data_IF_195106410997
#
_entry.id   IF_195106410997
#
_cell.length_a   1.000
_cell.length_b   1.000
_cell.length_c   1.000
_cell.angle_alpha   90.00
_cell.angle_beta   90.00
_cell.angle_gamma   90.00
#
_symmetry.space_group_name_H-M   'P 1'
#
loop_
_entity.id
_entity.type
_entity.pdbx_description
1 polymer ?
#
# COMPACT_ATOMS: atom_id res chain seq x y z
N UNK A 1 -30.21 -19.61 -25.93
CA UNK A 1 -30.13 -19.06 -25.19
C UNK A 1 -28.18 -18.69 -24.48
N UNK A 2 -27.60 -18.53 -25.47
CA UNK A 2 -25.68 -18.32 -25.39
C UNK A 2 -25.07 -17.57 -26.26
N UNK A 3 -25.30 -16.45 -26.04
CA UNK A 3 -25.10 -15.46 -26.75
C UNK A 3 -24.41 -14.31 -26.21
N UNK A 4 -24.69 -13.73 -24.78
CA UNK A 4 -23.82 -12.86 -24.06
C UNK A 4 -22.10 -13.69 -23.39
N UNK A 5 -22.27 -14.77 -23.43
CA UNK A 5 -20.92 -14.88 -22.25
C UNK A 5 -19.52 -15.07 -23.39
N UNK A 6 -19.85 -14.95 -24.95
CA UNK A 6 -18.43 -15.46 -25.73
C UNK A 6 -17.80 -14.13 -25.84
N UNK A 7 -18.59 -12.73 -26.27
CA UNK A 7 -18.02 -11.39 -26.52
C UNK A 7 -17.26 -10.64 -25.20
N UNK A 8 -18.12 -10.78 -23.96
CA UNK A 8 -17.28 -10.23 -22.48
C UNK A 8 -16.50 -11.20 -22.33
N UNK A 9 -16.08 -12.47 -22.47
CA UNK A 9 -15.28 -13.08 -22.02
C UNK A 9 -13.86 -12.91 -23.26
N UNK A 10 -13.70 -13.21 -24.22
CA UNK A 10 -13.17 -12.22 -25.33
C UNK A 10 -12.46 -11.13 -24.82
N UNK A 11 -13.28 -10.12 -24.88
CA UNK A 11 -13.06 -8.47 -24.53
C UNK A 11 -12.36 -8.83 -23.18
N UNK A 12 -12.36 -9.41 -22.49
CA UNK A 12 -11.76 -9.56 -20.79
C UNK A 12 -10.62 -10.12 -20.93
N UNK A 13 -10.12 -10.71 -21.91
CA UNK A 13 -8.78 -11.52 -22.15
C UNK A 13 -8.11 -10.44 -23.04
N UNK A 14 -8.37 -10.13 -24.12
CA UNK A 14 -7.82 -8.86 -24.53
C UNK A 14 -7.23 -7.90 -23.61
N UNK A 15 -7.77 -7.52 -22.68
CA UNK A 15 -7.63 -6.18 -21.57
C UNK A 15 -6.68 -6.75 -20.63
N UNK A 16 -7.13 -8.07 -20.28
CA UNK A 16 -5.47 -8.82 -19.19
C UNK A 16 -4.91 -9.02 -20.04
N UNK A 17 -4.40 -9.12 -21.66
CA UNK A 17 -3.48 -9.26 -21.67
C UNK A 17 -2.49 -8.02 -22.59
N UNK A 18 -3.48 -7.36 -22.41
CA UNK A 18 -2.62 -5.58 -22.38
C UNK A 18 -2.48 -5.19 -21.46
N UNK A 19 -3.02 -5.52 -20.15
CA UNK A 19 -2.38 -4.77 -19.07
C UNK A 19 -1.17 -5.70 -18.59
N UNK A 20 -1.35 -6.78 -18.92
CA UNK A 20 -0.08 -7.65 -18.86
C UNK A 20 1.28 -7.22 -19.54
N UNK A 21 1.00 -6.93 -20.95
CA UNK A 21 2.56 -6.36 -21.42
C UNK A 21 2.74 -4.87 -21.46
N UNK A 22 1.85 -4.38 -20.93
CA UNK A 22 1.87 -2.88 -20.39
C UNK A 22 3.07 -2.80 -19.03
N UNK A 23 2.59 -3.54 -18.62
CA UNK A 23 3.67 -4.04 -16.66
C UNK A 23 4.88 -4.70 -16.97
N UNK A 24 4.96 -5.85 -17.98
CA UNK A 24 6.48 -6.45 -18.15
C UNK A 24 6.76 -5.67 -19.09
N UNK A 25 6.84 -4.78 -20.09
CA UNK A 25 7.53 -4.42 -20.73
C UNK A 25 7.60 -2.65 -20.14
N UNK A 26 6.51 -2.23 -19.34
CA UNK A 26 6.95 -0.97 -19.27
C UNK A 26 6.94 0.13 -20.09
N UNK A 27 5.95 -0.59 -20.86
CA UNK A 27 6.02 0.30 -22.06
C UNK A 27 4.71 -0.48 -23.24
N UNK A 28 3.63 0.94 -23.53
CA UNK A 28 2.13 0.36 -24.03
C UNK A 28 2.33 0.78 -25.77
N UNK A 29 3.91 -0.01 -26.24
CA UNK A 29 3.62 0.24 -27.47
C UNK A 29 2.50 0.18 -28.69
N UNK A 30 1.44 -0.20 -28.44
CA UNK A 30 -0.03 -0.56 -28.95
C UNK A 30 -0.94 1.04 -28.45
N UNK A 31 -0.59 1.21 -27.54
CA UNK A 31 -1.71 2.29 -27.15
C UNK A 31 -0.98 3.52 -26.54
N UNK A 32 -0.97 4.50 -27.27
CA UNK A 32 -0.58 6.08 -27.02
C UNK A 32 -1.41 6.92 -26.17
N UNK A 33 -2.69 6.74 -26.05
CA UNK A 33 -3.15 6.83 -25.44
C UNK A 33 -2.99 6.87 -24.04
N UNK A 34 -2.40 6.21 -23.37
CA UNK A 34 -2.26 5.79 -22.06
C UNK A 34 -0.74 5.54 -22.00
N UNK A 35 -0.35 7.13 -21.35
CA UNK A 35 1.49 6.69 -21.02
C UNK A 35 1.43 6.34 -19.55
N UNK A 36 2.50 4.93 -19.98
CA UNK A 36 3.07 4.13 -18.60
C UNK A 36 3.04 4.60 -17.35
N UNK A 37 3.38 6.01 -17.31
CA UNK A 37 3.42 6.46 -15.56
C UNK A 37 1.79 6.68 -15.26
N UNK A 38 0.45 6.50 -16.55
CA UNK A 38 -1.21 6.22 -15.73
C UNK A 38 -1.19 4.72 -15.81
N UNK A 39 -0.47 3.86 -15.93
CA UNK A 39 -1.16 2.29 -15.96
C UNK A 39 -1.32 2.10 -14.50
N UNK A 40 -0.70 2.44 -13.38
CA UNK A 40 -1.09 2.38 -12.08
C UNK A 40 -2.64 2.85 -11.58
N UNK A 41 -2.88 4.43 -12.31
CA UNK A 41 -4.04 4.69 -12.23
C UNK A 41 -5.48 3.82 -12.98
N UNK A 42 -4.82 3.44 -14.00
CA UNK A 42 -5.73 2.51 -15.36
C UNK A 42 -6.18 1.22 -14.09
N UNK A 43 -5.09 1.05 -13.93
CA UNK A 43 -5.49 -0.46 -13.41
C UNK A 43 -6.40 -0.39 -12.22
N UNK A 44 -5.93 0.79 -11.23
CA UNK A 44 -6.94 1.09 -9.97
C UNK A 44 -8.57 1.30 -10.50
N UNK A 45 -8.65 2.02 -11.85
CA UNK A 45 -9.97 2.48 -12.07
C UNK A 45 -10.78 1.20 -12.67
N UNK A 46 -10.03 0.07 -13.13
CA UNK A 46 -10.54 -1.11 -13.42
C UNK A 46 -10.92 -1.85 -12.13
N UNK A 47 -9.89 -1.85 -11.43
CA UNK A 47 -10.49 -2.61 -10.16
C UNK A 47 -12.16 -2.28 -9.84
N UNK A 48 -11.98 -1.17 -9.55
CA UNK A 48 -13.14 -0.49 -9.22
C UNK A 48 -14.66 -0.67 -10.15
N UNK A 49 -14.31 -0.95 -11.35
CA UNK A 49 -15.42 -1.71 -12.25
C UNK A 49 -15.86 -3.03 -12.41
N UNK A 50 -14.48 -3.37 -12.65
CA UNK A 50 -14.58 -5.34 -12.54
C UNK A 50 -13.11 -5.97 -12.11
N UNK A 51 -13.58 -6.00 -10.62
CA UNK A 51 -12.28 -6.46 -9.78
C UNK A 51 -11.64 -7.89 -10.27
N UNK A 52 -12.37 -8.48 -11.30
CA UNK A 52 -12.12 -10.05 -12.15
C UNK A 52 -11.22 -9.74 -13.24
N UNK A 53 -11.09 -8.44 -13.50
CA UNK A 53 -9.76 -8.14 -14.69
C UNK A 53 -8.75 -7.94 -14.27
N UNK A 54 -8.63 -7.52 -12.65
CA UNK A 54 -7.13 -7.16 -11.98
C UNK A 54 -6.87 -8.10 -11.39
N UNK A 55 -7.68 -9.49 -10.74
CA UNK A 55 -7.19 -10.74 -10.68
C UNK A 55 -6.36 -11.08 -11.64
N UNK A 56 -5.98 -11.40 -12.63
CA UNK A 56 -5.36 -11.89 -13.95
C UNK A 56 -4.24 -10.76 -13.58
N UNK A 57 -4.10 -9.87 -13.50
CA UNK A 57 -2.53 -9.52 -13.58
C UNK A 57 -2.00 -9.63 -11.65
N UNK A 58 -2.47 -9.49 -11.21
CA UNK A 58 -1.61 -9.67 -10.01
C UNK A 58 -0.70 -10.70 -9.45
N UNK A 59 -0.85 -12.20 -10.25
CA UNK A 59 0.59 -12.80 -10.48
C UNK A 59 1.87 -11.95 -10.74
N UNK A 60 1.62 -11.00 -11.55
CA UNK A 60 2.84 -10.03 -11.86
C UNK A 60 2.90 -9.05 -11.07
N UNK A 61 1.97 -8.53 -10.46
CA UNK A 61 2.28 -7.57 -9.57
C UNK A 61 2.81 -7.85 -8.40
N UNK A 62 3.18 -9.26 -8.16
CA UNK A 62 3.84 -9.80 -6.96
C UNK A 62 4.99 -10.24 -7.60
N UNK A 63 5.46 -10.38 -8.46
CA UNK A 63 6.76 -10.62 -8.96
C UNK A 63 7.39 -9.17 -9.67
N UNK A 64 6.46 -7.96 -9.77
CA UNK A 64 7.18 -7.19 -9.83
C UNK A 64 7.62 -6.33 -8.37
N UNK A 65 6.67 -6.56 -7.29
CA UNK A 65 7.55 -6.41 -5.77
C UNK A 65 8.59 -7.21 -5.74
N UNK A 66 8.70 -8.20 -6.21
CA UNK A 66 10.05 -9.01 -5.87
C UNK A 66 11.37 -8.93 -6.96
N UNK A 67 10.92 -7.62 -7.53
CA UNK A 67 12.02 -7.27 -8.64
C UNK A 67 13.19 -6.61 -8.14
N UNK A 68 14.23 -7.02 -8.53
CA UNK A 68 15.52 -6.30 -7.99
C UNK A 68 15.45 -4.47 -8.48
N UNK A 69 14.45 -4.16 -9.82
CA UNK A 69 14.47 -2.87 -10.21
C UNK A 69 13.27 -1.64 -9.37
N UNK A 70 14.22 -1.29 -8.52
CA UNK A 70 13.52 -0.29 -7.73
C UNK A 70 12.21 0.72 -8.12
N UNK A 71 12.09 0.91 -9.40
CA UNK A 71 11.22 1.26 -9.92
C UNK A 71 9.92 0.46 -10.61
N UNK A 72 9.75 -0.21 -10.82
CA UNK A 72 8.83 -1.26 -10.61
C UNK A 72 8.30 -1.45 -9.25
N UNK A 73 9.48 -1.76 -8.51
CA UNK A 73 9.14 -2.35 -6.87
C UNK A 73 7.78 -0.86 -6.57
N UNK A 74 8.45 0.26 -6.53
CA UNK A 74 7.86 1.51 -6.15
C UNK A 74 6.67 1.79 -6.46
N UNK A 75 6.50 1.35 -8.64
CA UNK A 75 5.17 1.12 -9.02
C UNK A 75 4.13 0.41 -8.26
N UNK A 76 4.09 -0.55 -8.57
CA UNK A 76 3.17 -1.91 -7.88
C UNK A 76 2.99 -1.34 -6.47
N UNK A 77 4.01 -0.76 -5.40
CA UNK A 77 3.91 0.09 -4.12
C UNK A 77 2.98 0.88 -4.42
N UNK A 78 2.83 1.79 -4.68
CA UNK A 78 2.05 2.95 -5.37
C UNK A 78 0.23 2.50 -5.55
N UNK A 79 0.53 1.74 -6.79
CA UNK A 79 -0.76 1.19 -6.83
C UNK A 79 -1.18 0.20 -5.90
N UNK A 80 -0.70 -0.62 -5.00
CA UNK A 80 -1.36 -1.75 -4.33
C UNK A 80 -1.66 -1.15 -2.74
N UNK A 81 -0.99 0.14 -2.37
CA UNK A 81 -1.15 0.85 -1.68
C UNK A 81 -2.37 1.36 -1.47
N UNK A 82 -2.91 2.22 -3.24
CA UNK A 82 -4.09 2.35 -3.26
C UNK A 82 -5.21 1.45 -3.25
N UNK A 83 -5.09 0.63 -3.78
CA UNK A 83 -6.01 -0.60 -3.73
C UNK A 83 -6.47 -0.86 -2.21
N UNK A 84 -5.20 -1.19 -1.40
CA UNK A 84 -5.67 -1.71 -0.09
C UNK A 84 -6.04 -0.41 0.79
N UNK A 85 -6.17 0.76 0.68
CA UNK A 85 -7.02 1.63 1.29
C UNK A 85 -8.10 2.33 0.53
N UNK A 86 -8.89 1.68 -0.19
CA UNK A 86 -10.31 1.49 -0.84
C UNK A 86 -11.37 0.71 0.49
N UNK A 87 -12.36 1.63 0.65
CA UNK A 87 -13.37 0.60 1.74
C UNK A 87 -13.54 -0.50 1.06
N UNK A 88 -13.77 -1.06 -0.41
CA UNK A 88 -14.71 -2.05 -0.91
C UNK A 88 -13.42 -2.99 -1.18
N UNK A 89 -12.08 -2.68 -0.91
CA UNK A 89 -11.31 -3.82 -0.92
C UNK A 89 -10.99 -5.15 -0.26
N UNK A 90 -11.08 -6.24 -1.14
CA UNK A 90 -11.13 -7.45 -0.58
C UNK A 90 -9.94 -8.13 -1.07
N UNK A 91 -9.03 -7.51 -1.70
CA UNK A 91 -7.64 -8.11 -2.13
C UNK A 91 -6.96 -8.99 -1.06
N UNK A 92 -6.57 -8.61 0.03
CA UNK A 92 -5.82 -8.88 1.56
C UNK A 92 -6.74 -9.97 1.85
N UNK A 93 -8.23 -10.33 1.36
CA UNK A 93 -9.03 -11.34 1.64
C UNK A 93 -8.65 -12.88 0.67
N UNK A 94 -8.99 -12.39 -0.58
CA UNK A 94 -9.16 -13.19 -1.66
C UNK A 94 -7.60 -13.45 -2.45
N UNK A 95 -6.71 -12.46 -2.04
CA UNK A 95 -5.36 -12.79 -2.79
C UNK A 95 -4.23 -12.46 -1.73
N UNK A 96 -4.15 -13.13 -0.69
CA UNK A 96 -3.51 -12.84 0.58
C UNK A 96 -1.70 -12.59 -0.04
N UNK A 97 -1.41 -13.64 -0.66
CA UNK A 97 -0.09 -13.36 -1.55
C UNK A 97 0.45 -12.02 -1.99
N UNK A 98 -0.48 -11.49 -2.69
CA UNK A 98 -0.53 -9.75 -3.26
C UNK A 98 0.20 -9.04 -1.48
N UNK A 99 -0.79 -9.28 -0.94
CA UNK A 99 -1.05 -8.54 0.88
C UNK A 99 0.44 -8.81 1.12
N UNK A 100 1.00 -10.12 1.50
CA UNK A 100 1.94 -10.58 2.09
C UNK A 100 3.26 -9.69 1.74
N UNK A 101 3.26 -9.77 0.04
CA UNK A 101 4.80 -9.55 -0.24
C UNK A 101 4.76 -7.72 -1.15
N UNK A 102 3.56 -6.97 -0.58
CA UNK A 102 3.03 -6.08 -0.42
C UNK A 102 3.93 -5.14 1.48
N UNK A 103 3.50 -6.36 2.31
CA UNK A 103 3.92 -5.82 3.37
C UNK A 103 5.45 -5.91 3.80
N UNK A 104 5.98 -7.09 3.22
CA UNK A 104 7.62 -7.56 2.66
C UNK A 104 8.74 -6.11 2.31
N UNK A 105 7.46 -4.98 1.54
CA UNK A 105 8.38 -3.91 1.48
C UNK A 105 8.63 -3.07 2.68
N UNK A 106 7.88 -3.18 3.48
CA UNK A 106 8.21 -2.40 4.77
C UNK A 106 9.65 -2.42 5.24
N UNK A 107 10.47 -3.65 5.06
CA UNK A 107 11.38 -3.97 5.09
C UNK A 107 12.31 -4.51 3.76
N UNK A 108 12.50 -3.62 2.69
CA UNK A 108 13.42 -3.11 1.07
C UNK A 108 14.33 -2.72 1.73
N UNK A 109 15.19 -3.18 1.26
CA UNK A 109 16.13 -2.63 0.90
C UNK A 109 16.08 -1.38 0.20
N UNK A 110 15.70 -0.77 -0.06
CA UNK A 110 15.87 1.15 -0.55
C UNK A 110 14.70 1.48 0.45
N UNK A 111 15.56 2.22 0.97
CA UNK A 111 15.07 3.31 2.34
C UNK A 111 13.54 4.16 1.22
N UNK A 112 13.69 4.58 0.21
CA UNK A 112 12.65 5.28 -0.24
C UNK A 112 11.38 4.77 -0.82
N UNK A 113 11.32 2.95 -0.67
CA UNK A 113 10.06 2.28 -0.87
C UNK A 113 9.75 2.04 0.63
N UNK A 114 10.79 2.02 1.37
CA UNK A 114 10.41 2.17 2.88
C UNK A 114 9.60 2.86 3.33
N UNK A 115 9.42 4.13 3.15
CA UNK A 115 9.44 5.80 3.55
C UNK A 115 7.95 5.67 2.50
N UNK A 116 7.80 5.49 2.13
CA UNK A 116 6.51 4.95 0.67
C UNK A 116 5.79 4.20 1.47
N UNK A 117 6.13 2.88 1.86
CA UNK A 117 5.48 2.11 2.32
C UNK A 117 4.58 3.18 3.98
N UNK A 118 5.83 3.74 4.69
CA UNK A 118 4.93 4.43 5.72
C UNK A 118 3.63 5.57 5.52
N UNK A 119 4.19 5.98 4.45
CA UNK A 119 3.31 7.13 3.95
C UNK A 119 2.09 7.05 3.74
N UNK A 120 1.71 5.58 2.67
CA UNK A 120 0.43 4.73 2.70
C UNK A 120 -0.48 4.14 4.11
N UNK A 121 0.70 3.58 5.22
CA UNK A 121 0.04 3.24 6.39
C UNK A 121 -1.36 4.00 6.88
N UNK A 122 -0.84 5.30 6.64
CA UNK A 122 -1.81 5.94 7.27
C UNK A 122 -3.34 5.92 6.69
N UNK A 123 -3.84 5.74 5.23
CA UNK A 123 -4.77 5.40 5.03
C UNK A 123 -5.75 4.03 4.60
N UNK A 124 -4.73 3.07 5.09
CA UNK A 124 -4.81 1.89 5.28
C UNK A 124 -5.13 1.61 6.25
N UNK A 125 -4.53 2.31 7.62
CA UNK A 125 -5.27 2.56 8.77
C UNK A 125 -6.59 2.80 9.55
N UNK A 126 -6.71 3.79 8.43
CA UNK A 126 -8.06 4.46 8.90
C UNK A 126 -9.06 3.82 8.04
N UNK A 127 -8.95 2.74 6.93
CA UNK A 127 -9.94 2.33 6.03
C UNK A 127 -9.86 1.13 6.46
N UNK A 128 -9.17 -0.12 6.90
CA UNK A 128 -8.84 -1.06 6.71
C UNK A 128 -9.07 -1.93 8.63
N UNK A 129 -9.71 -1.52 9.00
CA UNK A 129 -9.52 -1.74 10.54
C UNK A 129 -9.02 -3.19 10.43
N UNK A 130 -9.46 -4.22 10.09
CA UNK A 130 -8.66 -5.88 9.63
C UNK A 130 -7.02 -5.89 9.77
N UNK A 131 -6.46 -4.66 8.90
CA UNK A 131 -4.99 -4.82 8.75
C UNK A 131 -4.64 -3.93 9.66
N UNK A 132 -4.67 -3.69 10.49
CA UNK A 132 -4.11 -2.96 11.72
C UNK A 132 -3.13 -2.95 12.70
N UNK A 133 -3.39 -4.24 12.55
CA UNK A 133 -2.03 -4.95 13.83
C UNK A 133 -1.11 -5.38 12.82
N UNK A 134 -1.54 -5.96 11.74
CA UNK A 134 -0.40 -6.36 10.63
C UNK A 134 0.79 -4.56 10.09
N UNK A 135 0.05 -3.82 9.79
CA UNK A 135 0.74 -2.81 9.48
C UNK A 135 1.09 -2.10 11.03
N UNK A 136 0.74 -1.88 12.12
CA UNK A 136 1.06 -1.26 13.69
C UNK A 136 2.60 -2.41 13.57
N UNK A 137 2.77 -3.63 13.28
CA UNK A 137 3.91 -4.34 13.61
C UNK A 137 4.77 -3.64 12.62
N UNK A 138 4.45 -3.70 11.59
CA UNK A 138 5.10 -3.33 10.32
C UNK A 138 5.94 -2.01 10.31
N UNK A 139 4.88 -0.92 10.72
CA UNK A 139 5.71 0.25 11.73
C UNK A 139 6.18 0.54 12.63
N UNK A 140 6.03 -0.79 13.76
CA UNK A 140 7.10 -0.57 14.91
C UNK A 140 8.53 -0.84 14.67
N UNK A 141 8.65 -2.04 13.55
CA UNK A 141 9.79 -2.35 13.32
C UNK A 141 10.20 -1.40 12.56
N UNK A 142 9.96 -0.06 12.11
CA UNK A 142 10.35 1.31 11.50
C UNK A 142 10.91 2.36 12.44
N UNK A 143 10.47 1.85 13.69
CA UNK A 143 10.62 3.03 14.77
C UNK A 143 12.35 3.10 15.29
N UNK A 144 12.83 1.73 14.70
CA UNK A 144 14.32 1.16 14.82
C UNK A 144 15.02 1.14 13.81
N UNK A 145 14.33 2.11 12.42
CA UNK A 145 15.25 1.68 11.04
C UNK A 145 16.69 2.49 11.60
N UNK A 146 17.66 1.56 10.44
CA UNK A 146 18.78 1.78 10.26
C UNK A 146 18.81 3.15 9.64
N UNK A 147 17.98 3.19 8.81
CA UNK A 147 17.84 5.14 8.18
C UNK A 147 16.82 6.41 8.94
N UNK A 148 17.82 7.39 8.95
CA UNK A 148 17.28 8.39 10.27
C UNK A 148 15.60 8.69 9.25
N UNK A 149 16.00 9.09 7.94
CA UNK A 149 15.06 9.15 7.12
C UNK A 149 13.64 8.84 7.63
N UNK A 150 14.09 7.09 7.57
CA UNK A 150 12.42 6.12 7.46
C UNK A 150 12.26 6.09 9.08
N UNK A 151 12.95 6.78 10.01
CA UNK A 151 12.43 6.89 11.42
C UNK A 151 11.70 7.76 11.43
N UNK A 152 12.13 9.20 11.01
CA UNK A 152 11.39 10.40 10.67
C UNK A 152 10.04 10.33 10.11
N UNK A 153 9.79 9.54 9.27
CA UNK A 153 8.79 9.42 8.53
C UNK A 153 7.90 8.57 9.33
N UNK A 154 8.13 7.73 9.94
CA UNK A 154 7.04 7.18 11.48
C UNK A 154 6.64 8.13 11.98
N UNK A 155 7.32 8.93 12.56
CA UNK A 155 7.18 10.22 13.47
C UNK A 155 5.82 10.83 12.40
N UNK A 156 6.78 11.53 11.76
CA UNK A 156 5.40 12.16 10.77
C UNK A 156 4.05 11.54 10.41
N UNK A 157 4.17 10.55 10.24
CA UNK A 157 2.95 9.63 9.74
C UNK A 157 2.20 9.79 11.43
N UNK A 158 2.38 9.27 12.04
CA UNK A 158 2.13 8.94 13.44
C UNK A 158 1.12 10.86 13.78
N UNK A 159 1.82 11.91 13.69
CA UNK A 159 1.79 13.15 13.49
C UNK A 159 0.32 13.63 12.34
N UNK A 160 0.48 12.82 11.26
CA UNK A 160 -0.87 12.87 10.18
C UNK A 160 -1.90 12.72 11.33
N UNK A 161 -1.49 10.95 11.40
CA UNK A 161 -2.94 10.11 11.84
C UNK A 161 -3.53 10.67 13.10
N UNK A 162 -3.07 10.72 14.07
CA UNK A 162 -3.00 11.70 14.87
C UNK A 162 -4.10 12.55 14.93
N UNK A 163 -3.67 13.67 14.01
CA UNK A 163 -4.85 14.89 13.55
C UNK A 163 -5.97 14.07 13.04
N UNK A 164 -5.81 13.66 12.03
CA UNK A 164 -6.90 12.65 11.31
C UNK A 164 -7.42 11.80 11.77
N UNK A 165 -7.35 10.70 12.43
CA UNK A 165 -8.38 9.69 12.78
C UNK A 165 -7.40 9.17 14.00
N UNK A 166 -7.49 10.03 15.44
CA UNK A 166 -6.55 9.00 16.62
C UNK A 166 -6.96 7.44 16.87
N UNK A 167 -8.06 6.88 16.89
CA UNK A 167 -8.77 5.82 16.97
C UNK A 167 -8.20 4.73 15.83
N UNK A 168 -7.58 5.57 15.25
CA UNK A 168 -6.66 4.02 13.96
C UNK A 168 -4.90 3.73 14.69
N UNK A 169 -4.92 5.10 15.73
CA UNK A 169 -3.55 4.85 16.30
C UNK A 169 -3.23 3.31 17.23
N UNK A 170 -2.48 2.54 17.55
CA UNK A 170 -2.13 1.58 18.38
C UNK A 170 -1.40 2.27 19.80
N UNK A 171 -1.67 1.90 20.85
CA UNK A 171 -0.96 2.49 21.76
C UNK A 171 0.27 1.58 21.81
N UNK A 172 0.90 0.58 21.20
CA UNK A 172 2.00 0.09 21.23
C UNK A 172 2.76 0.88 19.96
N UNK A 173 2.07 1.56 18.90
CA UNK A 173 2.99 1.86 18.03
C UNK A 173 3.19 3.54 18.81
N UNK A 174 2.22 4.29 19.63
CA UNK A 174 2.75 5.56 20.20
C UNK A 174 3.85 5.78 21.03
N UNK A 175 3.87 4.08 22.03
CA UNK A 175 4.68 4.35 23.29
C UNK A 175 6.17 4.25 22.35
N UNK A 176 6.38 3.41 21.28
CA UNK A 176 7.88 3.12 19.99
C UNK A 176 8.19 4.22 19.75
N UNK A 177 7.14 5.18 19.24
CA UNK A 177 7.49 6.58 18.67
C UNK A 177 7.63 7.80 19.79
N UNK A 178 7.42 7.67 21.52
CA UNK A 178 7.69 8.59 22.40
C UNK A 178 9.37 8.23 22.74
N UNK A 179 9.34 6.74 22.99
CA UNK A 179 10.99 6.68 23.37
C UNK A 179 12.18 6.81 22.46
N UNK A 180 11.07 6.69 21.12
CA UNK A 180 12.66 7.91 20.20
C UNK A 180 12.60 9.43 20.01
N UNK A 181 11.90 9.82 20.85
CA UNK A 181 11.96 11.20 20.93
C UNK A 181 12.86 11.70 22.31
N UNK A 182 13.62 12.63 22.04
CA UNK A 182 14.46 13.08 22.38
C UNK A 182 13.89 14.80 23.53
N UNK A 183 13.02 15.16 22.38
CA UNK A 183 12.37 16.37 23.20
C UNK A 183 11.27 16.39 24.06
N UNK A 184 11.14 17.21 24.82
CA UNK A 184 10.71 17.00 26.07
C UNK A 184 8.62 17.85 25.28
N UNK A 185 8.77 18.82 24.82
CA UNK A 185 7.45 19.12 24.24
C UNK A 185 6.95 17.95 23.35
N UNK A 186 7.46 17.38 22.61
CA UNK A 186 7.37 16.41 21.57
C UNK A 186 6.69 15.21 22.58
N UNK A 187 7.60 14.79 23.74
CA UNK A 187 7.33 13.78 24.53
C UNK A 187 5.75 13.69 24.78
N UNK A 188 5.86 15.53 25.90
CA UNK A 188 4.46 15.40 26.01
C UNK A 188 2.98 15.78 25.53
N UNK A 189 3.00 16.25 24.52
CA UNK A 189 1.96 15.60 23.19
C UNK A 189 1.49 14.30 22.74
N UNK A 190 2.41 13.29 23.02
CA UNK A 190 2.51 11.90 22.97
C UNK A 190 2.30 11.30 24.07
N UNK A 191 2.34 11.63 24.96
CA UNK A 191 2.07 11.09 26.76
C UNK A 191 0.78 11.57 26.91
N UNK A 192 0.01 12.90 26.45
CA UNK A 192 -1.11 13.37 26.99
C UNK A 192 -2.46 12.54 25.79
N UNK A 193 -1.33 11.74 24.48
CA UNK A 193 -2.55 11.24 23.61
C UNK A 193 -2.59 9.86 24.22
N UNK A 194 -1.05 9.02 24.86
CA UNK A 194 -1.45 7.90 25.29
C UNK A 194 -2.64 7.60 26.18
N UNK A 195 -2.56 8.75 27.19
CA UNK A 195 -3.20 8.91 28.50
C UNK A 195 -4.68 8.89 28.18
N UNK A 196 -5.04 9.83 27.18
CA UNK A 196 -6.44 9.45 26.09
C UNK A 196 -6.59 8.05 25.73
N UNK A 197 -6.06 7.39 25.40
CA UNK A 197 -6.29 5.79 25.47
C UNK A 197 -6.36 4.81 26.21
N UNK A 198 -6.22 5.59 27.34
CA UNK A 198 -6.61 4.68 28.27
C UNK A 198 -7.81 4.83 29.01
N UNK A 199 -8.88 4.04 29.00
CA UNK A 199 -10.62 3.30 28.94
C UNK A 199 -9.94 2.28 28.79
#
# INVERSE_FOLDING_TARGET
>A
MLNGLSINSFKSDSLGAFLKRGLEMRALSECTLVPIAKLPELIFVLYKISPELIVRVIPLLVEQLQSENVAARSQVLELSGRLFSDPECRLYENEPNLWTEYLKRYCDINPDIRCACIKQAESILVVQPALRGQVTDALIARCKDSHQDVRLEVIRMVQRLARRKLEALSERLLSQVIDRLRDKKVIFFFEIMVNIFKF
#
